data_IF_881019770981
#
_entry.id   IF_881019770981
#
_cell.length_a   1.000
_cell.length_b   1.000
_cell.length_c   1.000
_cell.angle_alpha   90.00
_cell.angle_beta   90.00
_cell.angle_gamma   90.00
#
_symmetry.space_group_name_H-M   'P 1'
#
loop_
_entity.id
_entity.type
_entity.pdbx_description
1 polymer ?
#
# COMPACT_ATOMS: atom_id res chain seq x y z
N UNK A 1 -16.80 7.60 -40.19
CA UNK A 1 -15.86 7.70 -39.28
C UNK A 1 -16.64 6.03 -38.74
N UNK A 2 -16.12 5.18 -38.53
CA UNK A 2 -16.92 3.75 -37.66
C UNK A 2 -16.84 4.17 -36.51
N UNK A 3 -17.60 3.64 -36.07
CA UNK A 3 -18.27 4.01 -34.42
C UNK A 3 -16.97 2.58 -33.85
N UNK A 4 -16.51 3.49 -33.16
CA UNK A 4 -15.07 2.65 -32.29
C UNK A 4 -15.97 1.92 -31.61
N UNK A 5 -15.64 0.48 -31.94
CA UNK A 5 -16.40 -0.82 -30.85
C UNK A 5 -15.79 -1.21 -29.80
N UNK A 6 -16.01 -0.29 -28.87
CA UNK A 6 -15.56 -0.32 -27.44
C UNK A 6 -15.00 -1.89 -27.10
N UNK A 7 -16.34 -2.35 -26.96
CA UNK A 7 -16.34 -4.20 -26.61
C UNK A 7 -15.39 -5.07 -26.92
N UNK A 8 -15.45 -4.80 -28.67
CA UNK A 8 -13.94 -5.11 -29.12
C UNK A 8 -12.52 -4.71 -28.74
N UNK A 9 -12.52 -4.01 -28.86
CA UNK A 9 -11.30 -3.05 -27.96
C UNK A 9 -11.13 -3.91 -26.76
N UNK A 10 -11.85 -3.64 -25.65
CA UNK A 10 -11.84 -4.30 -24.39
C UNK A 10 -11.24 -5.94 -24.10
N UNK A 11 -11.68 -6.60 -25.39
CA UNK A 11 -11.77 -7.76 -25.19
C UNK A 11 -10.59 -7.89 -25.86
N UNK A 12 -9.61 -7.55 -27.14
CA UNK A 12 -8.49 -6.93 -27.53
C UNK A 12 -7.55 -7.22 -26.61
N UNK A 13 -7.70 -6.03 -25.49
CA UNK A 13 -7.05 -5.69 -24.38
C UNK A 13 -6.60 -6.60 -23.29
N UNK A 14 -8.00 -7.52 -22.84
CA UNK A 14 -8.04 -8.45 -21.97
C UNK A 14 -6.87 -9.65 -21.96
N UNK A 15 -7.37 -10.11 -23.93
CA UNK A 15 -6.58 -11.41 -24.72
C UNK A 15 -4.86 -10.77 -24.17
N UNK A 16 -4.36 -9.40 -23.96
CA UNK A 16 -2.76 -9.28 -24.26
C UNK A 16 -2.58 -9.22 -22.58
N UNK A 17 -3.13 -9.67 -21.84
CA UNK A 17 -2.62 -9.65 -20.07
C UNK A 17 -2.28 -8.29 -19.65
N UNK A 18 -3.59 -7.27 -19.51
CA UNK A 18 -3.73 -6.04 -19.44
C UNK A 18 -2.89 -6.01 -17.47
N UNK A 19 -2.18 -5.25 -17.35
CA UNK A 19 -1.61 -4.64 -15.75
C UNK A 19 -2.79 -3.64 -15.11
N UNK A 20 -3.26 -4.32 -14.34
CA UNK A 20 -4.43 -3.38 -13.31
C UNK A 20 -3.58 -2.43 -12.49
N UNK A 21 -3.82 -1.17 -12.42
CA UNK A 21 -3.25 -0.24 -11.64
C UNK A 21 -4.35 0.40 -10.38
N UNK A 22 -3.56 0.57 -9.03
CA UNK A 22 -4.37 0.32 -8.22
C UNK A 22 -3.59 1.78 -7.52
N UNK A 23 -4.93 2.71 -7.61
CA UNK A 23 -4.33 4.11 -6.53
C UNK A 23 -5.55 4.04 -5.30
N UNK A 24 -5.48 5.43 -4.71
CA UNK A 24 -5.79 5.10 -3.56
C UNK A 24 -7.74 5.61 -3.95
N UNK A 25 -8.24 5.50 -4.97
CA UNK A 25 -9.67 5.64 -4.73
C UNK A 25 -10.00 4.20 -4.95
N UNK A 26 -9.35 3.05 -5.05
CA UNK A 26 -9.82 1.79 -4.93
C UNK A 26 -9.80 1.27 -3.43
N UNK A 27 -8.64 2.15 -2.68
CA UNK A 27 -8.87 1.57 -1.01
C UNK A 27 -10.52 2.45 -0.09
N UNK A 28 -10.35 3.37 -1.13
CA UNK A 28 -11.27 4.78 -0.36
C UNK A 28 -12.62 3.86 -0.82
N UNK A 29 -13.16 3.01 -1.53
CA UNK A 29 -14.35 2.61 -1.88
C UNK A 29 -14.66 1.65 -0.67
N UNK A 30 -13.70 1.19 -0.17
CA UNK A 30 -13.58 -0.16 1.28
C UNK A 30 -13.65 0.81 2.64
N UNK A 31 -13.98 2.30 2.97
CA UNK A 31 -13.52 2.79 3.68
C UNK A 31 -12.03 3.10 4.15
N UNK A 32 -11.57 2.87 3.40
CA UNK A 32 -9.92 3.41 3.80
C UNK A 32 -9.83 4.86 3.68
N UNK A 33 -9.32 5.62 4.59
CA UNK A 33 -8.74 7.04 4.53
C UNK A 33 -7.97 7.45 3.22
N UNK A 34 -8.39 8.82 2.99
CA UNK A 34 -7.64 9.58 1.73
C UNK A 34 -6.76 10.30 2.38
N UNK A 35 -5.74 11.10 1.31
CA UNK A 35 -4.38 11.75 1.96
C UNK A 35 -5.05 12.93 2.73
N UNK A 36 -6.26 13.64 2.58
CA UNK A 36 -6.74 14.96 3.74
C UNK A 36 -6.63 14.00 5.23
N UNK A 37 -6.95 13.00 5.24
CA UNK A 37 -7.59 12.45 6.49
C UNK A 37 -6.20 12.31 6.81
N UNK A 38 -5.44 11.50 6.45
CA UNK A 38 -3.74 10.98 6.78
C UNK A 38 -3.23 12.29 7.04
N UNK A 39 -3.23 13.45 6.59
CA UNK A 39 -2.75 14.81 7.01
C UNK A 39 -3.33 15.42 8.08
N UNK A 40 -4.55 15.34 8.51
CA UNK A 40 -5.18 15.59 9.92
C UNK A 40 -4.43 14.96 10.78
N UNK A 41 -4.71 13.35 10.61
CA UNK A 41 -4.22 12.57 11.32
C UNK A 41 -3.23 12.69 12.27
N UNK A 42 -1.63 12.73 11.08
CA UNK A 42 -0.19 13.08 11.13
C UNK A 42 -0.21 14.49 12.51
N UNK A 43 -1.06 15.41 11.76
CA UNK A 43 -0.60 16.69 12.73
C UNK A 43 -1.43 16.73 13.84
N UNK A 44 -2.22 15.61 14.46
CA UNK A 44 -2.82 15.38 15.74
C UNK A 44 -1.89 13.89 16.67
N UNK A 45 -1.05 13.58 15.83
CA UNK A 45 -0.88 12.03 16.27
C UNK A 45 0.31 11.89 16.02
N UNK A 46 1.46 12.29 15.45
CA UNK A 46 2.89 12.32 15.55
C UNK A 46 3.39 12.56 16.55
N UNK A 47 4.09 11.83 17.36
CA UNK A 47 4.73 11.81 18.80
C UNK A 47 6.11 12.66 18.21
N UNK A 48 6.20 14.54 18.33
CA UNK A 48 6.92 15.19 18.74
C UNK A 48 7.53 15.34 20.10
N UNK A 49 7.34 14.73 21.04
CA UNK A 49 8.54 14.69 22.07
C UNK A 49 10.07 14.45 21.94
N UNK A 50 10.71 15.09 22.59
CA UNK A 50 12.02 15.12 22.08
C UNK A 50 12.69 15.02 21.51
N UNK A 51 11.91 15.83 19.99
CA UNK A 51 12.87 16.62 18.67
C UNK A 51 13.95 17.66 19.10
N UNK A 52 14.61 17.51 18.73
CA UNK A 52 14.90 19.15 18.93
C UNK A 52 14.81 20.32 18.39
N UNK A 53 15.34 21.43 18.54
CA UNK A 53 14.79 22.64 17.95
C UNK A 53 14.67 22.94 16.63
N UNK A 54 15.19 22.46 15.38
CA UNK A 54 15.54 22.22 14.27
C UNK A 54 14.61 21.82 13.51
N UNK A 55 14.19 20.80 14.02
CA UNK A 55 13.10 19.47 14.16
C UNK A 55 11.54 19.92 13.72
N UNK A 56 11.72 20.73 15.25
CA UNK A 56 10.41 20.98 15.95
C UNK A 56 10.13 22.14 14.91
N UNK A 57 10.68 23.23 14.50
CA UNK A 57 10.91 23.90 13.68
C UNK A 57 10.05 23.78 12.32
N UNK A 58 10.90 22.50 11.95
CA UNK A 58 10.41 21.84 10.34
C UNK A 58 9.04 21.18 10.31
N UNK A 59 8.58 20.40 11.79
CA UNK A 59 7.47 19.95 11.71
C UNK A 59 6.47 21.01 11.95
N UNK A 60 6.75 22.28 12.72
CA UNK A 60 5.68 23.14 12.77
C UNK A 60 5.12 23.79 11.32
N UNK A 61 6.46 24.07 10.32
CA UNK A 61 6.40 24.27 9.28
C UNK A 61 5.58 23.80 8.42
N UNK A 62 5.51 22.27 8.34
CA UNK A 62 4.42 21.25 7.43
C UNK A 62 3.49 21.37 8.32
N UNK A 63 3.37 21.40 9.35
CA UNK A 63 1.65 21.57 9.88
C UNK A 63 0.98 22.98 9.50
N UNK A 64 1.69 23.80 9.34
CA UNK A 64 1.67 25.31 8.58
C UNK A 64 0.87 25.24 7.44
N UNK A 65 1.45 24.73 6.54
CA UNK A 65 1.77 24.13 4.75
C UNK A 65 0.31 23.58 4.98
N UNK A 66 0.03 22.30 5.70
CA UNK A 66 -1.28 22.07 5.39
C UNK A 66 -2.56 23.24 6.24
N UNK A 67 -2.21 23.61 6.90
CA UNK A 67 -3.26 24.52 7.14
C UNK A 67 -3.62 25.78 6.00
N UNK A 68 -2.46 26.35 5.45
CA UNK A 68 -2.63 27.14 4.46
C UNK A 68 -3.21 25.91 2.93
N UNK A 69 -3.65 24.84 3.55
CA UNK A 69 -4.61 23.97 2.08
C UNK A 69 -3.32 23.36 1.27
N UNK A 70 -2.10 23.36 1.56
CA UNK A 70 -1.15 22.56 0.78
C UNK A 70 -1.67 20.93 0.99
N UNK A 71 -1.28 20.13 -0.32
CA UNK A 71 -1.84 18.75 0.30
C UNK A 71 -0.54 18.42 0.84
N UNK A 72 -0.59 16.89 0.92
CA UNK A 72 0.18 16.15 1.90
C UNK A 72 1.83 16.10 1.20
N UNK A 73 1.36 15.36 0.14
CA UNK A 73 2.49 15.25 -0.22
C UNK A 73 3.75 16.76 -0.79
N UNK A 74 3.00 18.12 -1.39
CA UNK A 74 3.37 18.89 -1.50
C UNK A 74 4.19 19.54 0.08
N UNK A 75 3.57 19.33 0.80
CA UNK A 75 3.96 20.19 2.36
C UNK A 75 5.07 19.17 2.70
N UNK A 76 5.11 18.05 2.09
CA UNK A 76 6.69 16.74 2.77
C UNK A 76 7.53 17.28 1.95
N UNK A 77 7.44 17.69 0.34
CA UNK A 77 8.20 17.94 -0.57
C UNK A 77 8.90 19.60 -0.24
N UNK A 78 8.22 20.05 0.86
CA UNK A 78 8.27 21.46 1.14
C UNK A 78 9.48 21.90 2.27
N UNK A 79 9.50 20.66 2.86
CA UNK A 79 10.28 20.84 4.29
C UNK A 79 11.14 19.53 4.28
N UNK A 80 12.84 19.85 4.80
CA UNK A 80 13.49 19.03 4.81
C UNK A 80 13.21 18.38 6.19
N UNK A 81 12.40 17.00 6.47
CA UNK A 81 12.72 16.24 7.41
C UNK A 81 13.70 15.61 7.52
N UNK A 82 14.50 15.49 9.19
CA UNK A 82 15.35 14.52 9.80
C UNK A 82 15.07 13.05 9.34
N UNK A 83 15.98 12.37 9.04
CA UNK A 83 15.67 10.85 9.41
C UNK A 83 14.41 10.42 10.45
N UNK A 84 15.09 11.40 11.71
CA UNK A 84 13.98 11.03 13.35
C UNK A 84 13.09 11.12 13.15
N UNK A 85 12.76 12.92 12.03
CA UNK A 85 11.02 13.11 12.07
C UNK A 85 10.34 12.14 10.95
N UNK A 86 11.34 11.90 10.17
CA UNK A 86 10.89 11.15 8.70
C UNK A 86 9.90 9.56 9.59
N UNK A 87 10.81 9.03 10.38
CA UNK A 87 10.80 7.92 11.07
C UNK A 87 9.23 7.94 12.01
N UNK A 88 9.35 9.11 12.65
CA UNK A 88 7.74 9.29 13.24
C UNK A 88 6.74 9.65 12.29
N UNK A 89 6.75 10.13 11.13
CA UNK A 89 5.67 10.31 10.34
C UNK A 89 5.26 9.05 9.26
N UNK A 90 6.17 7.90 8.90
CA UNK A 90 6.23 6.97 8.86
C UNK A 90 5.47 5.85 9.93
N UNK A 91 6.07 5.85 11.35
CA UNK A 91 5.11 5.35 12.26
C UNK A 91 3.97 5.80 12.48
N UNK A 92 3.40 7.02 12.49
CA UNK A 92 1.76 7.70 12.78
C UNK A 92 1.18 6.87 11.04
N UNK A 93 2.06 7.39 10.22
CA UNK A 93 1.19 6.67 8.93
C UNK A 93 0.99 5.14 9.27
N UNK A 94 1.79 4.44 9.53
CA UNK A 94 1.70 3.15 9.29
C UNK A 94 0.64 2.67 10.27
N UNK A 95 0.18 2.92 11.49
CA UNK A 95 -0.16 2.81 12.47
C UNK A 95 -2.00 3.31 12.32
N UNK A 96 -2.37 4.19 11.78
CA UNK A 96 -3.27 4.84 10.51
C UNK A 96 -3.85 3.87 10.28
N UNK A 97 -2.65 3.64 8.91
CA UNK A 97 -3.30 2.91 7.40
C UNK A 97 -3.41 1.47 8.03
N UNK A 98 -2.49 0.82 9.16
CA UNK A 98 -2.83 -0.74 9.63
C UNK A 98 -4.13 -1.13 10.10
N UNK A 99 -4.32 0.03 10.67
CA UNK A 99 -5.97 -0.22 11.67
C UNK A 99 -6.62 -0.14 10.82
N UNK A 100 -6.80 0.82 9.69
CA UNK A 100 -8.03 0.56 8.88
C UNK A 100 -8.05 -0.32 8.20
N UNK A 101 -6.89 -0.94 7.69
CA UNK A 101 -6.55 -2.15 6.77
C UNK A 101 -7.23 -3.57 7.42
N UNK A 102 -6.80 -3.57 9.25
CA UNK A 102 -7.34 -4.46 9.36
C UNK A 102 -8.83 -4.17 9.98
N UNK A 103 -9.83 -3.42 9.87
CA UNK A 103 -11.06 -3.14 10.36
C UNK A 103 -11.64 -3.22 8.84
N UNK A 104 -11.19 -2.65 7.27
CA UNK A 104 -11.57 -3.45 6.43
C UNK A 104 -11.61 -5.01 6.62
N UNK A 105 -10.44 -5.73 6.88
CA UNK A 105 -10.21 -7.09 6.52
C UNK A 105 -11.20 -7.37 7.40
N UNK A 106 -11.53 -7.36 8.79
CA UNK A 106 -12.45 -7.96 10.04
C UNK A 106 -14.10 -7.80 9.22
N UNK A 107 -14.23 -6.36 8.48
CA UNK A 107 -15.19 -6.75 8.16
C UNK A 107 -15.78 -7.16 6.92
N UNK A 108 -14.78 -7.17 6.07
CA UNK A 108 -14.84 -8.19 5.06
C UNK A 108 -15.38 -10.13 5.65
N UNK A 109 -14.98 -10.17 6.47
CA UNK A 109 -15.12 -12.05 7.10
C UNK A 109 -16.73 -11.45 8.21
N UNK A 110 -16.98 -10.64 8.49
CA UNK A 110 -18.47 -10.30 8.59
C UNK A 110 -19.24 -10.71 8.23
N UNK A 111 -18.97 -9.56 7.46
CA UNK A 111 -20.48 -9.32 6.61
C UNK A 111 -20.36 -10.01 4.96
N UNK A 112 -19.67 -10.57 4.79
CA UNK A 112 -19.30 -11.19 3.76
C UNK A 112 -19.28 -10.31 2.64
N UNK A 113 -18.65 -9.32 2.66
CA UNK A 113 -18.09 -8.13 1.33
C UNK A 113 -17.08 -8.89 0.67
N UNK A 114 -18.00 -8.59 -0.54
CA UNK A 114 -17.35 -9.07 -1.82
C UNK A 114 -16.33 -8.09 -2.31
N UNK A 115 -14.97 -8.00 -3.03
CA UNK A 115 -14.27 -7.50 -3.27
C UNK A 115 -14.46 -7.23 -4.63
N UNK A 116 -14.54 -5.78 -5.67
CA UNK A 116 -15.34 -6.11 -6.62
C UNK A 116 -13.75 -6.59 -7.44
N UNK A 117 -12.32 -6.32 -6.69
CA UNK A 117 -11.20 -6.52 -7.53
C UNK A 117 -11.36 -8.52 -7.61
N UNK A 118 -11.65 -8.89 -6.65
CA UNK A 118 -11.59 -10.68 -6.64
C UNK A 118 -12.77 -10.82 -7.37
N UNK A 119 -13.76 -10.68 -7.98
CA UNK A 119 -14.76 -10.85 -9.39
C UNK A 119 -13.80 -10.41 -10.70
N UNK A 120 -12.93 -9.28 -10.41
CA UNK A 120 -12.30 -9.13 -11.54
C UNK A 120 -11.30 -9.91 -12.14
N UNK A 121 -10.37 -10.27 -11.59
CA UNK A 121 -9.46 -11.22 -11.17
C UNK A 121 -10.03 -12.96 -11.58
N UNK A 122 -11.27 -13.42 -10.72
CA UNK A 122 -11.64 -14.48 -11.09
C UNK A 122 -12.16 -14.28 -12.41
N UNK A 123 -12.84 -13.55 -12.95
CA UNK A 123 -13.27 -13.16 -14.78
C UNK A 123 -12.23 -13.39 -15.66
N UNK A 124 -11.30 -12.82 -15.06
CA UNK A 124 -9.62 -12.46 -16.21
C UNK A 124 -9.07 -14.12 -16.01
N UNK A 125 -9.12 -14.64 -14.76
CA UNK A 125 -8.35 -16.25 -15.08
C UNK A 125 -9.72 -17.35 -15.47
N UNK A 126 -10.51 -16.66 -15.93
CA UNK A 126 -11.36 -17.96 -16.86
C UNK A 126 -10.87 -17.73 -18.34
N UNK A 127 -9.68 -16.77 -18.67
CA UNK A 127 -8.78 -17.39 -20.10
C UNK A 127 -7.52 -17.26 -19.28
N UNK A 128 -7.05 -17.33 -20.69
CA UNK A 128 -5.91 -18.64 -20.40
C UNK A 128 -4.93 -18.14 -20.20
N UNK A 129 -4.81 -16.39 -19.48
CA UNK A 129 -3.93 -15.81 -18.48
C UNK A 129 -3.45 -16.75 -17.46
N UNK A 130 -2.23 -16.97 -17.33
CA UNK A 130 -1.57 -17.71 -16.25
C UNK A 130 -1.12 -16.83 -14.74
N UNK A 131 -0.95 -15.39 -15.25
CA UNK A 131 0.06 -14.52 -14.44
C UNK A 131 -0.73 -12.92 -14.77
N UNK A 132 -1.22 -12.63 -13.84
CA UNK A 132 -1.93 -11.04 -13.80
C UNK A 132 -1.05 -10.03 -13.09
N UNK A 133 -0.63 -8.96 -13.44
CA UNK A 133 -0.14 -7.91 -12.65
C UNK A 133 -0.82 -7.21 -12.36
N UNK A 134 -0.90 -6.54 -11.36
CA UNK A 134 -1.60 -5.52 -10.37
C UNK A 134 -0.21 -4.53 -9.72
N UNK A 135 -0.07 -3.48 -10.14
CA UNK A 135 0.92 -2.22 -9.55
C UNK A 135 -0.04 -1.02 -8.92
N UNK A 136 0.23 -1.21 -7.55
CA UNK A 136 -0.31 -0.28 -6.49
C UNK A 136 0.69 0.65 -5.78
N UNK A 137 0.62 2.18 -5.42
CA UNK A 137 1.06 2.90 -5.16
C UNK A 137 0.48 3.09 -3.13
N UNK A 138 -0.72 1.95 -2.88
CA UNK A 138 -1.12 2.24 -1.80
C UNK A 138 -0.19 1.51 -0.78
N UNK A 139 -0.25 1.27 0.37
CA UNK A 139 0.39 0.65 1.28
C UNK A 139 -0.57 -0.74 1.67
N UNK A 140 -2.12 -0.52 1.66
CA UNK A 140 -2.56 -1.30 2.17
C UNK A 140 -2.90 -2.75 1.75
N UNK A 141 -3.49 -3.58 2.34
CA UNK A 141 -3.45 -5.14 1.51
C UNK A 141 -5.01 -5.78 0.90
N UNK A 142 -5.21 -4.80 0.61
CA UNK A 142 -6.61 -4.78 0.06
C UNK A 142 -6.68 -6.15 -1.67
N UNK A 143 -5.91 -5.93 -2.25
CA UNK A 143 -5.54 -6.64 -3.05
C UNK A 143 -5.20 -8.00 -2.82
N UNK A 144 -4.36 -8.04 -2.02
CA UNK A 144 -4.23 -9.40 -1.38
C UNK A 144 -5.48 -9.77 -1.20
N UNK A 145 -6.39 -9.25 0.21
CA UNK A 145 -7.29 -9.97 0.62
C UNK A 145 -8.09 -10.16 -0.97
N UNK A 146 -8.33 -9.17 -1.85
CA UNK A 146 -9.30 -9.72 -3.04
C UNK A 146 -8.68 -10.80 -3.41
N UNK A 147 -7.15 -11.19 -3.84
CA UNK A 147 -6.63 -12.32 -4.01
C UNK A 147 -7.23 -13.63 -3.41
N UNK A 148 -6.90 -13.55 -2.25
CA UNK A 148 -7.47 -14.64 -1.17
C UNK A 148 -8.67 -14.98 -1.22
N UNK A 149 -9.87 -13.98 -1.22
CA UNK A 149 -11.35 -14.03 -1.53
C UNK A 149 -11.18 -14.96 -2.88
N UNK A 150 -10.83 -14.51 -3.95
CA UNK A 150 -10.85 -15.13 -4.95
C UNK A 150 -10.29 -16.57 -5.08
N UNK A 151 -9.50 -17.38 -4.10
CA UNK A 151 -8.42 -18.02 -3.83
C UNK A 151 -7.71 -17.94 -4.76
N UNK A 152 -7.32 -17.64 -5.46
CA UNK A 152 -6.04 -16.75 -6.60
C UNK A 152 -4.76 -16.37 -5.80
N UNK A 153 -4.07 -17.19 -6.12
CA UNK A 153 -2.58 -17.38 -5.54
C UNK A 153 -2.19 -15.91 -5.66
N UNK A 154 -1.19 -15.63 -5.13
CA UNK A 154 -0.60 -14.05 -5.52
C UNK A 154 0.66 -13.81 -4.38
N UNK A 155 1.40 -13.46 -5.27
CA UNK A 155 3.40 -12.75 -5.06
C UNK A 155 3.04 -11.60 -4.95
N UNK A 156 4.10 -10.88 -3.48
CA UNK A 156 4.31 -9.37 -3.43
C UNK A 156 5.95 -9.18 -3.33
N UNK A 157 6.90 -10.10 -3.74
CA UNK A 157 8.00 -9.84 -3.74
C UNK A 157 8.70 -11.24 -2.59
N UNK A 158 7.85 -11.84 -1.70
CA UNK A 158 8.04 -12.96 -0.58
C UNK A 158 7.73 -14.30 -0.35
N UNK A 159 8.20 -15.14 -0.10
CA UNK A 159 7.45 -16.42 0.45
C UNK A 159 6.59 -16.26 0.89
N UNK A 160 5.71 -17.52 1.43
CA UNK A 160 4.14 -17.22 1.99
C UNK A 160 4.86 -18.23 3.17
N UNK A 161 3.74 -17.51 4.22
CA UNK A 161 4.30 -17.80 5.75
C UNK A 161 3.33 -16.37 6.20
N UNK A 162 3.38 -16.43 7.89
CA UNK A 162 3.47 -15.42 8.63
C UNK A 162 4.76 -14.41 8.52
N UNK A 163 6.03 -15.27 8.71
CA UNK A 163 7.21 -13.85 8.79
C UNK A 163 8.38 -15.13 7.40
N UNK A 164 8.07 -14.14 6.26
CA UNK A 164 8.05 -14.57 4.95
C UNK A 164 9.58 -13.29 4.61
N UNK A 165 10.22 -14.60 3.62
CA UNK A 165 11.82 -13.70 3.03
C UNK A 165 11.41 -13.39 2.09
N UNK A 166 12.32 -12.35 1.43
CA UNK A 166 12.05 -12.40 0.15
C UNK A 166 12.18 -13.55 -1.07
N UNK A 167 12.00 -13.26 -2.29
CA UNK A 167 12.15 -14.71 -3.28
C UNK A 167 12.01 -13.97 -4.58
N UNK A 168 12.39 -14.69 -5.12
CA UNK A 168 12.10 -13.95 -7.08
C UNK A 168 11.00 -14.72 -7.34
N UNK A 169 10.16 -14.39 -8.51
CA UNK A 169 9.11 -14.98 -8.73
C UNK A 169 9.71 -16.32 -9.43
N UNK A 170 10.05 -16.52 -9.84
CA UNK A 170 10.90 -18.03 -10.29
C UNK A 170 10.63 -19.02 -9.36
N UNK A 171 10.56 -18.55 -8.13
CA UNK A 171 10.77 -19.46 -7.46
C UNK A 171 9.11 -19.67 -6.53
N UNK A 172 8.16 -19.09 -6.74
CA UNK A 172 7.03 -19.11 -6.60
C UNK A 172 6.73 -20.36 -7.87
N UNK A 173 5.86 -21.31 -7.82
CA UNK A 173 5.63 -22.60 -8.21
C UNK A 173 4.20 -22.54 -8.88
N UNK A 174 3.32 -21.80 -8.35
CA UNK A 174 1.49 -21.76 -8.90
C UNK A 174 1.88 -20.82 -10.46
N UNK A 175 1.19 -22.14 -11.05
CA UNK A 175 0.91 -21.73 -12.46
C UNK A 175 0.05 -20.45 -12.65
N UNK A 176 -0.83 -20.34 -11.71
CA UNK A 176 -1.49 -19.06 -11.93
C UNK A 176 -1.53 -18.15 -10.78
N UNK A 177 -1.60 -16.83 -10.63
CA UNK A 177 -1.83 -15.97 -9.71
C UNK A 177 -1.49 -14.76 -10.30
N UNK A 178 -1.58 -13.83 -9.51
CA UNK A 178 -1.23 -11.96 -9.55
C UNK A 178 -0.41 -11.93 -9.15
N UNK A 179 0.39 -11.17 -9.25
CA UNK A 179 1.93 -10.78 -8.76
C UNK A 179 1.61 -9.24 -8.64
N UNK A 180 1.49 -8.69 -7.32
CA UNK A 180 0.97 -7.73 -6.97
C UNK A 180 2.84 -6.41 -6.29
N UNK A 181 2.48 -5.67 -7.24
CA UNK A 181 4.03 -4.64 -7.29
C UNK A 181 3.65 -3.81 -6.56
N UNK A 182 3.67 -3.06 -5.28
CA UNK A 182 3.57 -2.31 -4.25
C UNK A 182 5.18 -0.94 -4.31
N UNK A 183 4.63 -0.33 -4.97
CA UNK A 183 5.90 1.02 -5.22
C UNK A 183 5.95 1.62 -4.09
N UNK A 184 5.60 1.75 -3.37
CA UNK A 184 5.63 3.26 -2.16
C UNK A 184 5.67 2.07 -1.12
N UNK A 185 6.04 0.50 -1.13
CA UNK A 185 6.17 -0.56 0.04
C UNK A 185 4.59 -0.96 0.63
N UNK A 186 4.64 -1.77 1.64
CA UNK A 186 3.56 -2.24 2.06
C UNK A 186 3.16 -1.90 3.90
N UNK A 187 2.34 -1.85 4.73
CA UNK A 187 2.04 -2.19 5.99
C UNK A 187 2.45 -3.25 6.21
N UNK A 188 2.71 -4.34 5.63
CA UNK A 188 3.57 -5.94 6.28
C UNK A 188 5.32 -5.95 5.87
N UNK A 189 5.75 -5.04 5.58
CA UNK A 189 7.21 -5.08 4.76
C UNK A 189 7.65 -4.30 5.98
N UNK A 190 9.19 -5.27 6.44
CA UNK A 190 9.96 -3.93 7.61
C UNK A 190 11.58 -4.25 7.53
N UNK A 191 12.26 -3.36 7.38
CA UNK A 191 13.71 -4.29 7.98
C UNK A 191 14.23 -4.55 9.13
N UNK A 192 14.25 -5.54 9.14
CA UNK A 192 14.79 -6.27 10.39
C UNK A 192 16.03 -6.03 11.11
N UNK A 193 16.20 -6.07 12.18
CA UNK A 193 17.28 -6.00 13.08
C UNK A 193 18.53 -6.80 12.64
N UNK A 194 18.81 -7.70 11.96
CA UNK A 194 19.49 -8.36 10.46
C UNK A 194 19.58 -7.37 9.00
N UNK A 195 19.15 -6.17 9.14
CA UNK A 195 18.84 -5.61 8.06
C UNK A 195 18.19 -6.30 6.33
N UNK A 196 18.22 -7.30 7.20
CA UNK A 196 17.22 -7.91 6.04
C UNK A 196 15.53 -7.52 5.76
N UNK A 197 15.07 -7.37 4.64
CA UNK A 197 13.48 -7.05 3.97
C UNK A 197 12.63 -8.46 4.28
N UNK A 198 12.28 -8.06 5.21
CA UNK A 198 11.38 -9.21 5.54
C UNK A 198 9.49 -8.84 5.73
N UNK A 199 8.64 -9.58 5.18
CA UNK A 199 7.55 -9.29 5.46
C UNK A 199 6.55 -10.26 6.30
N UNK A 200 5.96 -9.34 7.25
CA UNK A 200 5.53 -9.83 8.47
C UNK A 200 3.65 -9.79 8.57
N UNK A 201 3.00 -10.99 8.64
CA UNK A 201 1.72 -10.53 8.31
C UNK A 201 0.61 -10.15 9.28
N UNK A 202 -0.25 -9.25 9.40
CA UNK A 202 -1.69 -9.13 10.89
C UNK A 202 -0.81 -8.80 12.22
N UNK A 203 0.72 -7.76 12.02
CA UNK A 203 0.89 -7.02 13.07
C UNK A 203 0.01 -6.27 13.62
N UNK A 204 -0.33 -5.79 14.97
CA UNK A 204 -0.96 -4.72 15.91
C UNK A 204 0.16 -3.67 16.13
N UNK A 205 1.12 -3.85 16.21
CA UNK A 205 2.52 -2.83 16.41
C UNK A 205 3.28 -3.12 15.49
N UNK A 206 4.47 -2.73 15.14
CA UNK A 206 5.91 -2.83 14.95
C UNK A 206 6.47 -3.28 15.89
N UNK A 207 7.03 -4.51 15.31
CA UNK A 207 8.01 -5.29 16.60
C UNK A 207 9.24 -4.42 16.89
N UNK A 208 9.87 -4.19 18.42
CA UNK A 208 11.10 -3.64 18.40
C UNK A 208 12.22 -3.85 17.58
N UNK A 209 13.06 -2.59 17.97
CA UNK A 209 14.14 -3.19 16.28
C UNK A 209 13.74 -3.35 15.32
N UNK A 210 12.59 -3.18 14.44
CA UNK A 210 11.98 -3.40 13.12
C UNK A 210 11.40 -1.78 12.76
N UNK A 211 11.92 -1.60 11.44
CA UNK A 211 11.69 -0.41 10.59
C UNK A 211 10.40 -0.76 9.45
N UNK A 212 9.46 -0.11 9.56
CA UNK A 212 8.67 0.24 8.23
C UNK A 212 9.18 0.49 7.44
N UNK A 213 8.82 -0.31 5.82
CA UNK A 213 9.36 -0.28 4.46
C UNK A 213 8.52 0.01 4.14
N UNK A 214 7.80 1.28 4.55
CA UNK A 214 6.68 2.18 3.21
C UNK A 214 7.29 3.75 3.04
N UNK A 215 7.12 3.72 2.34
CA UNK A 215 7.77 5.28 1.88
C UNK A 215 6.40 6.17 1.70
N UNK A 216 6.59 6.92 2.15
CA UNK A 216 5.82 8.38 2.47
C UNK A 216 5.86 9.35 1.23
N UNK A 217 4.72 10.13 1.15
CA UNK A 217 5.01 11.19 -0.12
C UNK A 217 6.09 11.92 0.62
N UNK A 218 7.07 11.83 -0.42
CA UNK A 218 7.97 13.12 -0.60
C UNK A 218 9.68 12.85 -1.18
N UNK A 219 10.12 14.07 -1.36
CA UNK A 219 11.48 13.85 -1.99
C UNK A 219 12.40 12.40 -1.51
N UNK A 220 11.89 11.82 -0.95
CA UNK A 220 13.17 10.72 -0.31
C UNK A 220 12.54 9.50 -1.38
N UNK A 221 11.87 9.55 -1.96
CA UNK A 221 11.27 8.12 -2.92
C UNK A 221 12.27 7.30 -3.93
N UNK A 222 13.36 8.23 -4.24
CA UNK A 222 14.12 7.97 -5.58
C UNK A 222 15.62 8.09 -5.24
N UNK A 223 16.08 7.98 -3.73
CA UNK A 223 17.55 7.98 -3.62
C UNK A 223 17.76 6.45 -2.89
#
# INVERSE_FOLDING_TARGET
MSELNYQKQAQDYYGKAPVIILGSGASAAHGMSGMSALATYLVNNTDISGLSAGETETWVKFCQLLKDKVDLESALHQVTASEELTSRIVMATWTMINSEDNDVFLKSLQDNTIFPLSLLLEHMFKSNLKIINIVTTNYDRLAEYACDQGRIHHYTGFTHGFFRQLALPTEITSVRRANIWKVHGSLDWFQSPLEDTVAISNIKSIPDNYQSQIVTPGTQKYH
#
